data_IF_418681691498
#
_entry.id   IF_418681691498
#
_cell.length_a   1.000
_cell.length_b   1.000
_cell.length_c   1.000
_cell.angle_alpha   90.00
_cell.angle_beta   90.00
_cell.angle_gamma   90.00
#
_symmetry.space_group_name_H-M   'P 1'
#
loop_
_entity.id
_entity.type
_entity.pdbx_description
1 polymer ?
#
# COMPACT_ATOMS: atom_id res chain seq x y z
N UNK A 1 1.27 -24.87 -44.16
CA UNK A 1 2.68 -24.06 -44.06
C UNK A 1 2.44 -22.25 -44.24
N UNK A 2 2.56 -22.04 -45.77
CA UNK A 2 3.15 -20.54 -45.55
C UNK A 2 1.35 -19.69 -45.71
N UNK A 3 0.27 -20.78 -46.11
CA UNK A 3 -1.07 -20.28 -45.95
C UNK A 3 -1.16 -20.24 -44.44
N UNK A 4 -0.92 -21.17 -43.79
CA UNK A 4 -1.29 -21.13 -42.18
C UNK A 4 -0.90 -20.17 -41.66
N UNK A 5 0.55 -19.36 -41.91
CA UNK A 5 1.10 -18.42 -41.20
C UNK A 5 0.85 -16.96 -41.54
N UNK A 6 -0.01 -16.84 -43.16
CA UNK A 6 -0.78 -16.22 -43.56
C UNK A 6 -1.97 -15.54 -42.81
N UNK A 7 -2.97 -17.18 -42.53
CA UNK A 7 -4.07 -16.90 -41.43
C UNK A 7 -3.82 -16.37 -40.38
N UNK A 8 -2.86 -17.04 -39.47
CA UNK A 8 -2.44 -16.35 -37.99
C UNK A 8 -2.02 -14.59 -38.08
N UNK A 9 -1.60 -14.33 -39.36
CA UNK A 9 -1.15 -12.64 -39.13
C UNK A 9 -2.22 -12.20 -39.56
N UNK A 10 -3.48 -12.45 -40.36
CA UNK A 10 -4.18 -11.69 -40.33
C UNK A 10 -5.56 -11.79 -39.19
N UNK A 11 -5.26 -12.90 -38.32
CA UNK A 11 -6.02 -13.28 -37.14
C UNK A 11 -5.58 -11.73 -36.29
N UNK A 12 -4.26 -12.34 -35.75
CA UNK A 12 -3.16 -11.06 -34.96
C UNK A 12 -3.73 -10.22 -35.50
N UNK A 13 -3.98 -9.35 -36.53
CA UNK A 13 -4.01 -8.15 -37.35
C UNK A 13 -5.33 -7.18 -36.74
N UNK A 14 -6.42 -8.88 -37.23
CA UNK A 14 -7.52 -8.32 -36.54
C UNK A 14 -7.85 -8.22 -35.03
N UNK A 15 -6.89 -9.00 -34.48
CA UNK A 15 -7.39 -8.81 -32.80
C UNK A 15 -6.70 -7.63 -32.30
N UNK A 16 -5.56 -6.84 -32.88
CA UNK A 16 -5.03 -5.84 -32.74
C UNK A 16 -5.94 -4.54 -32.37
N UNK A 17 -6.47 -4.49 -34.21
CA UNK A 17 -7.14 -3.64 -34.59
C UNK A 17 -8.65 -3.63 -33.45
N UNK A 18 -9.22 -4.98 -32.88
CA UNK A 18 -10.36 -4.79 -32.38
C UNK A 18 -9.66 -4.36 -30.44
N UNK A 19 -8.88 -4.75 -30.40
CA UNK A 19 -8.04 -4.56 -29.12
C UNK A 19 -8.06 -2.29 -29.12
N UNK A 20 -7.67 -2.26 -30.25
CA UNK A 20 -7.20 -0.70 -30.53
C UNK A 20 -8.51 0.26 -30.96
N UNK A 21 -10.04 -0.56 -31.26
CA UNK A 21 -11.01 0.20 -31.18
C UNK A 21 -12.25 0.17 -30.05
N UNK A 22 -11.69 -1.33 -29.90
CA UNK A 22 -12.68 -1.52 -27.73
C UNK A 22 -11.62 -0.85 -26.58
N UNK A 23 -10.33 -0.65 -26.68
CA UNK A 23 -10.00 -0.23 -25.29
C UNK A 23 -9.34 1.50 -25.57
N UNK A 24 -9.70 2.17 -24.99
CA UNK A 24 -9.36 3.41 -24.83
C UNK A 24 -7.92 3.40 -24.01
N UNK A 25 -7.00 3.94 -25.21
CA UNK A 25 -5.47 4.14 -25.00
C UNK A 25 -5.07 5.40 -23.69
N UNK A 26 -6.03 6.41 -23.76
CA UNK A 26 -6.36 7.34 -23.11
C UNK A 26 -6.95 7.15 -21.40
N UNK A 27 -6.20 7.24 -20.33
CA UNK A 27 -6.60 6.92 -19.56
C UNK A 27 -6.68 8.36 -18.11
N UNK A 28 -6.97 9.14 -19.39
CA UNK A 28 -7.08 10.36 -18.36
C UNK A 28 -8.79 10.66 -18.15
N UNK A 29 -9.55 9.64 -18.64
CA UNK A 29 -10.82 9.43 -18.18
C UNK A 29 -11.46 8.82 -17.16
N UNK A 30 -10.12 7.83 -17.01
CA UNK A 30 -10.49 6.97 -15.99
C UNK A 30 -9.83 7.43 -14.40
N UNK A 31 -8.59 8.15 -14.84
CA UNK A 31 -8.30 9.14 -13.69
C UNK A 31 -8.96 10.58 -13.25
N UNK A 32 -9.53 10.36 -12.28
CA UNK A 32 -10.21 11.48 -11.92
C UNK A 32 -9.49 12.58 -11.42
N UNK A 33 -8.91 13.44 -11.98
CA UNK A 33 -7.75 14.88 -11.54
C UNK A 33 -8.22 15.51 -10.43
N UNK A 34 -9.82 15.54 -10.27
CA UNK A 34 -9.96 16.28 -9.30
C UNK A 34 -10.56 15.54 -8.00
N UNK A 35 -10.07 13.84 -7.59
CA UNK A 35 -10.22 13.44 -6.54
C UNK A 35 -9.65 13.75 -5.43
N UNK A 36 -8.44 14.48 -5.29
CA UNK A 36 -7.52 15.31 -4.10
C UNK A 36 -7.53 16.55 -3.92
N UNK A 37 -8.90 16.99 -4.95
CA UNK A 37 -9.03 18.73 -5.12
C UNK A 37 -9.38 19.16 -3.75
N UNK A 38 -9.91 18.62 -3.38
CA UNK A 38 -11.03 19.26 -1.87
C UNK A 38 -9.70 19.14 -1.02
N UNK A 39 -10.12 20.15 -0.26
CA UNK A 39 -8.74 20.21 1.12
C UNK A 39 -8.66 19.36 2.07
N UNK A 40 -10.04 18.56 2.44
CA UNK A 40 -10.12 17.44 3.16
C UNK A 40 -9.71 16.55 2.86
N UNK A 41 -9.82 16.02 1.42
CA UNK A 41 -9.22 14.60 0.65
C UNK A 41 -7.30 15.35 0.72
N UNK A 42 -7.00 16.23 0.68
CA UNK A 42 -5.64 16.24 0.87
C UNK A 42 -4.61 15.95 1.91
N UNK A 43 -6.06 16.41 3.13
CA UNK A 43 -5.73 15.77 4.81
C UNK A 43 -5.59 14.42 5.03
N UNK A 44 -6.59 14.21 4.41
CA UNK A 44 -6.87 12.49 4.51
C UNK A 44 -5.82 11.79 4.01
N UNK A 45 -4.87 12.48 2.57
CA UNK A 45 -3.91 11.79 1.81
C UNK A 45 -2.57 12.70 2.35
N UNK A 46 -2.65 13.47 3.23
CA UNK A 46 -1.13 13.83 3.77
C UNK A 46 -1.53 12.67 5.25
N UNK A 47 -2.19 12.77 5.84
CA UNK A 47 -2.61 11.69 7.04
C UNK A 47 -2.23 10.19 6.81
N UNK A 48 -2.56 9.88 5.18
CA UNK A 48 -2.27 8.65 5.23
C UNK A 48 -0.46 8.37 4.86
N UNK A 49 -0.07 9.27 4.08
CA UNK A 49 1.27 9.14 4.07
C UNK A 49 2.14 9.51 5.44
N UNK A 50 1.73 9.88 6.40
CA UNK A 50 2.32 10.32 7.81
C UNK A 50 2.41 8.64 8.36
N UNK A 51 1.06 8.38 8.44
CA UNK A 51 0.83 6.96 9.22
C UNK A 51 1.91 5.71 8.32
N UNK A 52 2.01 5.86 7.02
CA UNK A 52 2.65 5.28 6.38
C UNK A 52 4.19 5.77 6.67
N UNK A 53 5.13 6.52 6.89
CA UNK A 53 6.60 7.00 7.16
C UNK A 53 6.38 6.32 8.68
N UNK A 54 5.45 5.99 9.90
CA UNK A 54 5.32 5.43 10.93
C UNK A 54 5.48 4.30 10.93
N UNK A 55 4.45 3.46 10.07
CA UNK A 55 4.72 2.06 9.90
C UNK A 55 5.91 1.43 9.46
N UNK A 56 6.59 2.63 8.61
CA UNK A 56 8.00 2.00 8.06
C UNK A 56 8.96 2.15 8.99
N UNK A 57 8.97 2.81 10.52
CA UNK A 57 10.02 3.04 11.28
C UNK A 57 10.58 4.25 11.03
N UNK A 58 10.42 4.88 9.93
CA UNK A 58 10.71 6.13 9.57
C UNK A 58 10.28 7.49 10.47
N UNK A 59 10.44 7.52 11.64
CA UNK A 59 9.53 8.19 12.54
C UNK A 59 10.22 9.46 12.04
N UNK A 60 11.54 9.94 12.30
CA UNK A 60 12.05 11.42 11.40
C UNK A 60 10.94 11.97 10.48
N UNK A 61 10.91 11.17 9.49
CA UNK A 61 10.58 11.52 7.81
C UNK A 61 8.68 11.83 8.16
N UNK A 62 8.19 10.99 9.21
CA UNK A 62 7.06 11.29 9.50
C UNK A 62 6.65 12.72 9.86
N UNK A 63 7.44 12.81 11.39
CA UNK A 63 7.38 13.99 11.92
C UNK A 63 7.59 15.32 11.03
N UNK A 64 8.75 15.33 10.44
CA UNK A 64 9.01 16.36 9.62
C UNK A 64 7.81 16.51 8.83
N UNK A 65 7.57 15.37 7.66
CA UNK A 65 7.03 15.70 7.04
C UNK A 65 5.17 16.32 7.41
N UNK A 66 4.88 15.79 8.92
CA UNK A 66 3.54 15.82 9.63
C UNK A 66 3.83 17.72 9.81
N UNK A 67 4.96 18.42 10.30
CA UNK A 67 5.24 19.75 10.48
C UNK A 67 5.25 20.40 8.92
N UNK A 68 5.69 19.74 8.03
CA UNK A 68 5.42 20.68 6.84
C UNK A 68 4.11 20.73 6.20
N UNK A 69 3.43 19.45 6.32
CA UNK A 69 2.22 19.57 5.73
C UNK A 69 1.52 19.83 7.21
N UNK A 70 1.04 20.13 7.90
CA UNK A 70 0.67 21.12 9.17
C UNK A 70 -0.80 20.02 8.97
N UNK A 71 -0.40 18.77 9.65
CA UNK A 71 -1.18 17.59 9.85
C UNK A 71 -0.62 17.18 11.64
N UNK A 72 -2.14 17.53 12.30
CA UNK A 72 -2.38 17.31 13.45
C UNK A 72 -2.27 15.88 13.45
N UNK A 73 -1.56 15.30 14.23
CA UNK A 73 -1.04 13.81 14.00
C UNK A 73 -1.31 13.45 15.57
N UNK A 74 -2.20 14.23 16.15
CA UNK A 74 -2.43 14.09 17.78
C UNK A 74 -3.64 12.96 17.89
N UNK A 75 -4.37 12.55 16.86
CA UNK A 75 -5.05 11.25 16.14
C UNK A 75 -4.88 10.22 15.84
N UNK A 76 -3.21 9.83 15.50
CA UNK A 76 -2.69 8.96 14.96
C UNK A 76 -1.93 8.19 16.51
N UNK A 77 -2.77 6.96 16.50
CA UNK A 77 -1.82 5.93 17.57
C UNK A 77 -0.73 5.44 17.02
N UNK A 78 0.19 5.88 17.84
CA UNK A 78 1.50 5.73 17.07
C UNK A 78 1.98 3.86 17.46
N UNK A 79 1.23 3.77 19.02
CA UNK A 79 1.77 2.50 20.12
C UNK A 79 2.19 1.82 18.84
N UNK A 80 0.72 1.14 18.00
CA UNK A 80 1.35 -0.16 17.32
C UNK A 80 2.46 -0.46 16.06
N UNK A 81 2.56 0.90 15.68
CA UNK A 81 3.77 1.47 14.48
C UNK A 81 5.04 1.37 15.95
N UNK A 82 5.34 1.56 16.80
CA UNK A 82 6.36 1.43 17.84
C UNK A 82 6.64 0.25 18.05
N UNK A 83 5.22 -0.50 18.45
CA UNK A 83 6.01 -1.71 18.92
C UNK A 83 6.31 -2.50 17.69
N UNK A 84 5.69 -2.74 16.43
CA UNK A 84 5.52 -2.78 15.57
C UNK A 84 7.12 -2.94 14.45
N UNK A 85 7.98 -1.62 14.66
CA UNK A 85 9.39 -1.35 14.57
C UNK A 85 10.52 -2.47 15.20
N UNK A 86 9.77 -2.20 16.63
CA UNK A 86 10.55 -2.58 17.49
C UNK A 86 10.38 -4.20 17.38
N UNK A 87 9.78 -5.20 16.94
CA UNK A 87 10.29 -6.62 16.93
C UNK A 87 10.69 -6.25 15.80
N UNK A 88 10.06 -5.58 14.30
CA UNK A 88 10.83 -6.12 13.21
C UNK A 88 12.66 -5.27 13.60
N UNK A 89 12.88 -4.61 14.21
CA UNK A 89 14.53 -4.06 14.22
C UNK A 89 15.03 -5.40 15.16
N UNK A 90 14.37 -6.09 16.55
CA UNK A 90 14.90 -6.92 16.89
C UNK A 90 14.78 -8.66 16.43
N UNK A 91 13.94 -8.69 15.12
CA UNK A 91 14.41 -9.59 14.29
C UNK A 91 15.56 -9.43 13.49
N UNK A 92 15.34 -8.43 12.82
CA UNK A 92 17.15 -8.27 12.37
C UNK A 92 18.30 -8.19 12.78
N UNK A 93 18.28 -8.23 14.25
CA UNK A 93 19.25 -8.73 15.33
C UNK A 93 19.41 -9.90 15.98
N UNK A 94 18.21 -10.95 15.27
CA UNK A 94 18.27 -11.89 15.42
C UNK A 94 17.73 -12.41 16.89
N UNK A 95 17.19 -11.37 17.43
CA UNK A 95 16.57 -11.34 18.27
C UNK A 95 15.00 -11.96 18.47
N UNK A 96 14.31 -13.04 18.81
CA UNK A 96 13.24 -13.34 18.24
C UNK A 96 12.05 -13.00 19.74
N UNK A 97 12.46 -12.81 20.82
CA UNK A 97 11.40 -12.38 22.06
C UNK A 97 10.59 -11.56 21.80
N UNK A 98 10.75 -10.35 21.19
CA UNK A 98 10.18 -9.45 21.20
C UNK A 98 8.60 -10.00 20.56
N UNK A 99 9.11 -10.88 19.31
CA UNK A 99 7.88 -11.23 18.92
C UNK A 99 7.12 -12.63 18.87
N UNK A 100 7.62 -13.05 19.80
CA UNK A 100 7.47 -14.43 20.61
C UNK A 100 6.24 -13.92 21.75
N UNK A 101 6.71 -12.82 22.70
CA UNK A 101 6.26 -12.00 23.72
C UNK A 101 4.48 -11.61 23.24
N UNK A 102 4.99 -10.97 21.92
CA UNK A 102 3.66 -10.01 21.47
C UNK A 102 2.32 -10.85 20.65
N UNK A 103 2.93 -12.28 20.46
CA UNK A 103 2.48 -12.84 19.78
C UNK A 103 1.38 -13.97 20.82
N UNK A 104 2.55 -14.36 21.78
CA UNK A 104 1.34 -14.73 23.75
C UNK A 104 0.56 -13.60 24.07
N UNK A 105 0.82 -12.52 24.25
CA UNK A 105 0.12 -11.26 25.00
C UNK A 105 -1.07 -11.40 23.83
N UNK A 106 -1.14 -11.07 22.37
CA UNK A 106 -2.36 -10.81 21.14
C UNK A 106 -3.21 -12.76 20.99
N UNK A 107 -2.61 -13.45 21.98
CA UNK A 107 -3.25 -14.82 21.62
C UNK A 107 -4.34 -15.14 20.99
N UNK A 108 -5.29 -14.50 22.18
CA UNK A 108 -7.07 -14.60 21.86
C UNK A 108 -7.52 -13.53 20.78
N UNK A 109 -6.77 -12.62 20.18
CA UNK A 109 -7.43 -11.92 18.85
C UNK A 109 -7.01 -12.84 17.93
N UNK A 110 -5.56 -13.14 18.03
CA UNK A 110 -5.30 -14.37 17.07
C UNK A 110 -5.80 -15.36 16.41
N UNK A 111 -6.18 -16.02 17.54
CA UNK A 111 -7.37 -17.34 17.44
C UNK A 111 -8.89 -16.63 17.22
N UNK A 112 -9.04 -15.99 17.42
CA UNK A 112 -10.06 -15.15 16.91
C UNK A 112 -10.22 -14.72 15.52
N UNK A 113 -9.27 -14.48 14.77
CA UNK A 113 -8.83 -14.18 13.32
C UNK A 113 -8.55 -15.21 12.73
N UNK A 114 -8.42 -16.50 13.22
CA UNK A 114 -7.78 -17.35 12.61
C UNK A 114 -6.32 -16.83 11.81
N UNK A 115 -5.81 -16.71 12.87
CA UNK A 115 -4.22 -15.90 12.00
C UNK A 115 -3.54 -17.41 12.04
N UNK A 116 -2.46 -17.38 11.30
CA UNK A 116 -0.90 -18.67 11.21
C UNK A 116 -0.24 -18.22 12.92
N UNK A 117 -0.64 -17.04 13.22
CA UNK A 117 0.60 -16.80 14.39
C UNK A 117 -0.18 -17.22 15.59
N UNK A 118 -1.21 -17.93 15.98
CA UNK A 118 -1.48 -19.07 17.05
C UNK A 118 -0.27 -20.11 16.76
#
# INVERSE_FOLDING_TARGET
LLSDHREIHINISKLGKSIDKNFMVDFATVTRFDAFSAPEKINLLNRVICEHFYRMGLKDVADEFAQEASIDCSDIDQKPFLELNYILDSLKNRDLDPALIWAEEHREELDNQNSALE
#
